data_IF_450266119085
#
_entry.id   IF_450266119085
#
_cell.length_a   1.000
_cell.length_b   1.000
_cell.length_c   1.000
_cell.angle_alpha   90.00
_cell.angle_beta   90.00
_cell.angle_gamma   90.00
#
_symmetry.space_group_name_H-M   'P 1'
#
loop_
_entity.id
_entity.type
_entity.pdbx_description
1 polymer ?
#
# COMPACT_ATOMS: atom_id res chain seq x y z
N UNK A 1 4.12 -14.36 7.60
CA UNK A 1 4.48 -12.93 7.56
C UNK A 1 5.84 -13.01 8.56
N UNK A 2 6.75 -12.62 8.47
CA UNK A 2 7.55 -12.68 10.02
C UNK A 2 7.48 -12.11 11.14
N UNK A 3 5.83 -11.20 11.07
CA UNK A 3 5.61 -10.78 12.35
C UNK A 3 3.93 -11.89 12.61
N UNK A 4 4.14 -13.25 12.55
CA UNK A 4 2.70 -13.95 13.12
C UNK A 4 1.86 -13.92 12.21
N UNK A 5 1.51 -13.35 11.07
CA UNK A 5 0.61 -13.35 10.27
C UNK A 5 0.37 -11.81 10.24
N UNK A 6 0.94 -10.71 11.15
CA UNK A 6 0.43 -9.20 10.78
C UNK A 6 1.07 -8.99 9.58
N UNK A 7 0.93 -7.51 9.29
CA UNK A 7 1.87 -6.67 8.41
C UNK A 7 1.72 -5.42 9.66
N UNK A 8 2.97 -4.82 9.58
CA UNK A 8 3.17 -3.32 9.52
C UNK A 8 3.29 -2.66 8.09
N UNK A 9 3.67 -1.27 8.64
CA UNK A 9 3.65 -0.01 7.73
C UNK A 9 4.65 0.02 6.76
N UNK A 10 4.47 0.92 5.70
CA UNK A 10 5.55 0.91 4.27
C UNK A 10 6.77 1.36 4.92
N UNK A 11 7.17 2.02 5.75
CA UNK A 11 7.98 3.21 6.35
C UNK A 11 8.96 2.53 6.59
N UNK A 12 9.17 1.36 7.73
CA UNK A 12 9.95 0.28 7.62
C UNK A 12 11.27 -0.01 6.59
N UNK A 13 10.25 -0.03 4.96
CA UNK A 13 10.85 -0.54 3.97
C UNK A 13 11.25 0.16 3.35
N UNK A 14 11.30 1.65 3.51
CA UNK A 14 11.27 2.93 2.96
C UNK A 14 12.37 3.44 3.65
N UNK A 15 12.69 3.23 5.02
CA UNK A 15 13.44 3.98 5.86
C UNK A 15 13.85 3.12 6.87
N UNK A 16 14.39 1.69 7.22
CA UNK A 16 14.75 0.83 8.01
C UNK A 16 15.84 1.25 9.00
N UNK A 17 16.33 2.37 8.77
CA UNK A 17 17.07 2.90 10.27
C UNK A 17 16.43 2.71 11.58
N UNK A 18 15.42 3.65 11.55
CA UNK A 18 14.39 3.92 12.68
C UNK A 18 13.84 2.56 12.99
N UNK A 19 13.81 1.34 12.16
CA UNK A 19 13.21 -0.05 12.49
C UNK A 19 13.72 -1.16 13.02
N UNK A 20 15.12 -1.17 12.64
CA UNK A 20 16.22 -2.43 12.49
C UNK A 20 17.30 -1.52 13.28
N UNK A 21 17.44 -1.78 14.53
CA UNK A 21 18.45 -1.54 14.92
C UNK A 21 20.07 -1.81 14.68
N UNK A 22 21.19 -0.80 13.88
CA UNK A 22 21.80 -0.95 13.75
C UNK A 22 22.15 -1.74 12.37
N UNK A 23 20.99 -1.03 11.27
CA UNK A 23 21.02 -1.34 9.78
C UNK A 23 21.76 -0.56 9.26
N UNK A 24 22.67 -1.09 8.68
CA UNK A 24 24.00 -0.17 7.65
C UNK A 24 23.65 -1.10 6.14
N UNK A 25 22.64 -0.69 5.06
CA UNK A 25 22.54 -1.50 3.99
C UNK A 25 21.16 -0.43 3.19
N UNK A 26 21.31 -0.73 1.87
CA UNK A 26 20.31 0.32 1.08
C UNK A 26 18.80 0.39 1.93
N UNK A 27 17.88 0.99 1.01
CA UNK A 27 16.58 0.75 1.33
C UNK A 27 15.34 -0.27 0.78
N UNK A 28 14.85 -0.64 1.52
CA UNK A 28 13.95 -2.02 0.49
C UNK A 28 13.11 -1.53 -0.55
N UNK A 29 12.68 -0.50 -0.41
CA UNK A 29 11.56 0.06 -1.13
C UNK A 29 12.47 1.99 -1.73
N UNK A 30 11.51 2.25 -2.75
CA UNK A 30 12.00 3.71 -3.25
C UNK A 30 11.72 4.58 -2.22
N UNK A 31 12.45 5.44 -0.88
CA UNK A 31 12.52 6.16 -0.20
C UNK A 31 11.10 7.18 -0.23
N UNK A 32 10.74 7.77 -1.24
CA UNK A 32 9.68 8.10 -1.47
C UNK A 32 7.93 7.65 -1.12
N UNK A 33 8.24 6.04 -1.50
CA UNK A 33 7.12 5.04 -1.79
C UNK A 33 6.44 4.73 -0.01
N UNK A 34 7.18 4.72 0.58
CA UNK A 34 6.73 4.46 2.39
C UNK A 34 6.51 5.43 3.48
N UNK A 35 7.28 6.77 2.95
CA UNK A 35 7.41 7.72 3.79
C UNK A 35 6.23 8.50 4.05
N UNK A 36 5.24 9.07 2.87
CA UNK A 36 3.99 9.61 2.69
C UNK A 36 2.88 8.51 2.97
N UNK A 37 1.74 9.30 3.45
CA UNK A 37 0.52 8.19 3.05
C UNK A 37 -0.04 8.65 2.01
N UNK A 38 0.65 9.55 1.09
CA UNK A 38 0.35 9.52 -0.11
C UNK A 38 1.92 10.11 -1.17
N UNK A 39 1.92 9.85 -2.10
CA UNK A 39 2.93 9.46 -2.86
C UNK A 39 2.48 9.92 -4.69
N UNK A 40 3.00 10.61 -5.05
CA UNK A 40 3.24 10.99 -6.34
C UNK A 40 4.22 10.50 -7.23
N UNK A 41 3.91 9.64 -8.31
CA UNK A 41 5.20 8.48 -8.66
C UNK A 41 5.02 8.09 -9.94
N UNK A 42 5.47 8.10 -10.75
CA UNK A 42 5.56 7.02 -12.17
C UNK A 42 4.06 7.32 -13.01
N UNK A 43 3.51 8.99 -12.88
CA UNK A 43 1.97 9.24 -13.41
C UNK A 43 0.84 8.68 -12.48
N UNK A 44 0.95 8.18 -11.20
CA UNK A 44 0.57 8.01 -10.35
C UNK A 44 0.66 8.23 -8.93
N UNK A 45 -0.95 8.68 -8.21
CA UNK A 45 -1.06 9.05 -6.65
C UNK A 45 -0.80 7.62 -6.20
N UNK A 46 -0.33 7.03 -5.37
CA UNK A 46 -0.07 6.03 -4.74
C UNK A 46 0.11 5.86 -3.39
N UNK A 47 -1.10 5.21 -2.43
CA UNK A 47 -1.74 5.14 -1.46
C UNK A 47 -1.36 3.80 -0.84
N UNK A 48 -1.09 3.87 0.48
CA UNK A 48 -0.64 2.46 1.60
C UNK A 48 -1.80 2.80 2.41
N UNK A 49 -3.13 1.62 2.49
CA UNK A 49 -4.25 1.40 3.22
C UNK A 49 -3.72 0.54 4.23
N UNK A 50 -4.31 0.68 5.64
CA UNK A 50 -4.46 -0.57 6.33
C UNK A 50 -5.51 -0.37 7.06
N UNK A 51 -5.83 -1.37 7.70
CA UNK A 51 -6.78 -1.39 8.46
C UNK A 51 -6.75 -0.82 10.09
N UNK A 52 -7.27 -0.82 10.92
CA UNK A 52 -7.22 -0.33 12.54
C UNK A 52 -5.62 -0.97 12.72
N UNK A 53 -5.07 0.06 13.35
CA UNK A 53 -4.23 -0.78 14.70
C UNK A 53 -4.25 -1.98 15.12
N UNK A 54 -3.62 -2.92 15.68
CA UNK A 54 -4.04 -3.54 16.96
C UNK A 54 -2.95 -3.70 17.20
N UNK A 55 -3.49 -3.47 18.51
CA UNK A 55 -2.43 -4.08 20.27
C UNK A 55 -2.17 -5.43 19.99
N UNK A 56 -0.56 -5.69 19.97
CA UNK A 56 -0.05 -7.10 19.78
C UNK A 56 1.52 -7.27 20.14
N UNK A 57 1.59 -8.04 21.50
CA UNK A 57 2.87 -7.65 22.45
C UNK A 57 3.95 -7.73 21.28
N UNK A 58 5.28 -7.11 21.73
CA UNK A 58 6.00 -6.97 20.78
C UNK A 58 6.07 -6.54 19.43
N UNK A 59 5.12 -6.07 18.67
CA UNK A 59 4.91 -5.25 17.48
C UNK A 59 4.37 -4.18 17.54
N UNK A 60 5.05 -3.69 16.72
CA UNK A 60 5.25 -1.79 16.18
C UNK A 60 4.11 -1.60 15.74
N UNK A 61 2.99 -1.43 15.72
CA UNK A 61 1.63 -0.97 15.09
C UNK A 61 1.38 -1.90 14.00
N UNK A 62 0.95 -3.06 14.51
CA UNK A 62 0.48 -3.96 13.52
C UNK A 62 -0.71 -4.02 12.99
N UNK A 63 -1.16 -4.64 11.66
CA UNK A 63 -2.61 -4.46 11.32
C UNK A 63 -2.59 -5.45 10.78
N UNK A 64 -3.55 -5.97 10.51
CA UNK A 64 -4.44 -7.56 9.88
C UNK A 64 -4.39 -7.65 8.50
N UNK A 65 -4.69 -6.69 8.18
CA UNK A 65 -5.31 -6.26 6.63
C UNK A 65 -4.11 -5.04 6.15
N UNK A 66 -4.06 -5.00 4.76
CA UNK A 66 -2.92 -3.76 3.94
C UNK A 66 -4.24 -4.01 2.21
N UNK A 67 -4.19 -2.37 2.23
CA UNK A 67 -4.57 -2.36 0.75
C UNK A 67 -3.44 -1.41 0.11
N UNK A 68 -2.56 -1.48 -0.90
CA UNK A 68 -2.36 -0.72 -1.70
C UNK A 68 -2.61 -0.39 -3.18
N UNK A 69 -3.04 1.10 -3.45
CA UNK A 69 -3.76 1.30 -4.51
C UNK A 69 -2.90 2.57 -5.07
N UNK A 70 -3.32 2.46 -6.54
CA UNK A 70 -2.42 3.28 -7.57
C UNK A 70 -3.83 4.42 -8.16
N UNK A 71 -4.20 5.31 -8.15
CA UNK A 71 -4.85 6.10 -9.11
C UNK A 71 -3.83 7.37 -9.91
N UNK A 72 -4.32 7.03 -11.38
CA UNK A 72 -3.35 8.50 -12.21
C UNK A 72 -3.63 9.86 -11.85
N UNK A 73 -2.31 10.25 -11.84
CA UNK A 73 -2.25 12.06 -11.19
C UNK A 73 -3.25 12.71 -12.40
N UNK A 74 -3.18 12.76 -13.93
CA UNK A 74 -4.02 13.15 -14.49
C UNK A 74 -5.03 12.09 -15.16
N UNK A 75 -6.20 12.66 -14.60
CA UNK A 75 -7.43 11.66 -14.78
C UNK A 75 -7.79 11.94 -16.30
N UNK A 76 -8.62 10.74 -17.17
CA UNK A 76 -9.18 10.64 -18.58
C UNK A 76 -7.92 10.68 -19.59
N UNK A 77 -6.82 10.02 -19.08
CA UNK A 77 -5.79 9.69 -19.98
C UNK A 77 -5.86 8.19 -20.53
N UNK A 78 -5.92 7.88 -21.72
CA UNK A 78 -6.27 6.64 -22.87
C UNK A 78 -5.27 5.78 -22.35
N UNK A 79 -5.69 4.47 -21.66
CA UNK A 79 -4.70 3.68 -21.38
C UNK A 79 -4.12 3.23 -19.86
N UNK A 80 -4.43 4.69 -18.89
CA UNK A 80 -3.93 4.63 -17.87
C UNK A 80 -5.06 4.16 -16.94
N UNK A 81 -4.89 3.43 -15.34
CA UNK A 81 -6.50 3.11 -14.90
C UNK A 81 -5.89 2.95 -13.50
N UNK A 82 -7.05 2.81 -12.46
CA UNK A 82 -6.62 2.90 -11.34
C UNK A 82 -6.71 1.38 -10.82
N UNK A 83 -5.80 0.83 -9.82
CA UNK A 83 -5.62 -0.59 -9.46
C UNK A 83 -4.96 -0.19 -7.95
N UNK A 84 -5.27 -1.52 -7.49
CA UNK A 84 -5.16 -1.84 -5.92
C UNK A 84 -4.60 -3.57 -6.19
N UNK A 85 -4.57 -3.83 -5.13
CA UNK A 85 -3.81 -4.82 -4.47
C UNK A 85 -4.13 -5.10 -3.13
N UNK A 86 -4.24 -6.30 -2.33
CA UNK A 86 -4.66 -6.67 -0.61
C UNK A 86 -3.85 -7.49 -0.34
N UNK A 87 -3.83 -7.66 1.19
CA UNK A 87 -3.35 -8.70 1.64
C UNK A 87 -4.02 -10.30 1.33
N UNK A 88 -5.06 -10.21 0.42
CA UNK A 88 -5.47 -11.64 0.25
C UNK A 88 -4.56 -12.42 -1.02
N UNK A 89 -4.11 -11.34 -1.67
CA UNK A 89 -2.84 -11.69 -2.92
C UNK A 89 -3.85 -11.29 -3.80
N UNK A 90 -4.99 -10.74 -4.35
CA UNK A 90 -5.89 -10.03 -5.69
C UNK A 90 -5.45 -8.73 -5.57
N UNK A 91 -5.12 -8.77 -6.78
CA UNK A 91 -5.33 -7.68 -7.58
C UNK A 91 -6.64 -6.54 -8.40
N UNK A 92 -6.89 -6.12 -8.50
CA UNK A 92 -7.97 -5.30 -8.98
C UNK A 92 -7.58 -3.76 -9.80
N UNK A 93 -8.13 -4.06 -11.11
CA UNK A 93 -8.21 -2.44 -11.73
C UNK A 93 -10.00 -2.02 -12.18
N UNK A 94 -9.37 -0.52 -12.67
CA UNK A 94 -10.77 0.00 -13.03
C UNK A 94 -10.31 0.80 -14.45
N UNK A 95 -11.34 1.06 -15.48
CA UNK A 95 -11.00 2.48 -16.15
C UNK A 95 -11.39 3.83 -15.44
N UNK A 96 -11.75 3.61 -14.53
CA UNK A 96 -12.49 5.06 -13.80
C UNK A 96 -10.79 5.40 -13.34
N UNK A 97 -10.19 6.31 -13.65
CA UNK A 97 -8.86 6.97 -13.45
C UNK A 97 -9.23 7.39 -11.90
N UNK A 98 -9.44 8.46 -11.47
CA UNK A 98 -9.55 9.33 -10.19
C UNK A 98 -10.38 8.34 -9.16
N UNK A 99 -10.24 6.76 -9.05
CA UNK A 99 -11.36 6.53 -7.94
C UNK A 99 -10.50 5.84 -6.97
N UNK A 100 -11.20 5.37 -5.81
CA UNK A 100 -10.10 4.63 -4.41
C UNK A 100 -10.59 3.15 -4.58
N UNK A 101 -9.54 2.11 -5.31
CA UNK A 101 -9.71 0.60 -4.45
C UNK A 101 -9.42 0.72 -3.45
N UNK A 102 -8.88 0.66 -2.69
CA UNK A 102 -8.55 0.53 -1.10
C UNK A 102 -10.16 1.26 0.22
N UNK A 103 -10.43 0.26 0.70
CA UNK A 103 -10.75 0.69 1.81
C UNK A 103 -10.33 0.25 3.20
N UNK A 104 -10.03 0.81 4.08
CA UNK A 104 -9.88 0.03 5.88
C UNK A 104 -8.42 -1.42 5.47
N UNK A 105 -7.63 -1.35 4.16
CA UNK A 105 -6.71 -2.19 3.99
C UNK A 105 -7.29 -3.81 3.40
N UNK A 106 -8.35 -3.16 2.57
CA UNK A 106 -8.82 -4.51 2.28
C UNK A 106 -9.38 -3.87 0.57
N UNK A 107 -9.08 -4.65 -0.63
CA UNK A 107 -9.50 -4.60 -1.99
C UNK A 107 -11.15 -4.35 -2.01
N UNK A 108 -11.73 -2.91 -2.22
CA UNK A 108 -12.89 -2.48 -3.09
C UNK A 108 -13.26 -3.48 -4.37
N UNK A 109 -13.63 -4.53 -4.69
CA UNK A 109 -13.91 -5.14 -5.66
C UNK A 109 -15.04 -4.84 -6.37
N UNK A 110 -16.38 -3.95 -5.90
CA UNK A 110 -17.08 -3.13 -6.62
C UNK A 110 -16.67 -2.43 -7.34
N UNK A 111 -15.67 -1.48 -6.80
CA UNK A 111 -14.72 -0.45 -7.99
C UNK A 111 -14.01 -0.53 -8.17
N UNK A 112 -12.84 -1.38 -8.15
CA UNK A 112 -11.73 -2.16 -8.75
C UNK A 112 -11.84 -3.70 -9.10
N UNK A 113 -12.65 -4.62 -9.81
CA UNK A 113 -12.89 -5.20 -10.01
C UNK A 113 -11.75 -6.24 -10.36
N UNK A 114 -11.68 -7.65 -9.46
CA UNK A 114 -10.25 -8.55 -9.55
C UNK A 114 -10.02 -8.92 -10.36
N UNK A 115 -8.65 -8.50 -10.74
CA UNK A 115 -7.88 -9.06 -12.30
C UNK A 115 -8.01 -10.57 -12.24
N UNK A 116 -8.84 -11.51 -13.15
CA UNK A 116 -8.67 -12.48 -13.89
C UNK A 116 -7.80 -13.21 -14.67
#
# INVERSE_FOLDING_TARGET
>A
SAASGFYGELTCLAVPGPCINGYVGPTFLDGTIGVAALVQKSGYTRTANYDAVLTVPGLTAPHGTYCYQASPITSGTTGVRAFGGDSSGVVGTTNVSATNCCNTGVLLVTTCPALR
#
